data_IF_696182216957
#
_entry.id   IF_696182216957
#
_cell.length_a   1.000
_cell.length_b   1.000
_cell.length_c   1.000
_cell.angle_alpha   90.00
_cell.angle_beta   90.00
_cell.angle_gamma   90.00
#
_symmetry.space_group_name_H-M   'P 1'
#
loop_
_entity.id
_entity.type
_entity.pdbx_description
1 polymer ?
#
# COMPACT_ATOMS: atom_id res chain seq x y z
N UNK A 1 -31.39 -25.47 -4.24
CA UNK A 1 -30.59 -25.06 -4.87
C UNK A 1 -30.56 -23.98 -6.29
N UNK A 2 -31.61 -23.00 -6.43
CA UNK A 2 -31.51 -22.27 -7.19
C UNK A 2 -31.80 -20.75 -5.94
N UNK A 3 -32.11 -20.84 -4.66
CA UNK A 3 -31.96 -19.92 -3.80
C UNK A 3 -29.83 -19.71 -3.24
N UNK A 4 -29.26 -20.64 -3.20
CA UNK A 4 -28.08 -20.42 -2.46
C UNK A 4 -27.12 -20.43 -3.76
N UNK A 5 -27.93 -20.48 -5.50
CA UNK A 5 -26.79 -20.16 -6.66
C UNK A 5 -26.78 -18.26 -6.32
N UNK A 6 -28.31 -17.61 -6.13
CA UNK A 6 -28.32 -16.22 -6.20
C UNK A 6 -27.56 -15.60 -4.87
N UNK A 7 -27.58 -16.14 -3.71
CA UNK A 7 -26.50 -15.81 -2.45
C UNK A 7 -24.94 -15.97 -2.77
N UNK A 8 -24.51 -16.74 -3.53
CA UNK A 8 -23.15 -16.97 -4.29
C UNK A 8 -22.70 -15.56 -5.27
N UNK A 9 -24.11 -15.38 -5.84
CA UNK A 9 -23.61 -14.30 -7.25
C UNK A 9 -24.03 -13.18 -6.27
N UNK A 10 -24.78 -12.82 -5.46
CA UNK A 10 -24.50 -11.48 -4.67
C UNK A 10 -23.43 -11.29 -3.64
N UNK A 11 -23.07 -12.06 -3.29
CA UNK A 11 -21.49 -12.33 -2.47
C UNK A 11 -20.79 -11.76 -3.41
N UNK A 12 -20.48 -12.41 -4.66
CA UNK A 12 -19.50 -12.06 -5.71
C UNK A 12 -19.53 -10.64 -6.10
N UNK A 13 -20.56 -10.62 -6.53
CA UNK A 13 -20.61 -8.39 -6.76
C UNK A 13 -20.61 -8.21 -5.44
N UNK A 14 -20.62 -8.09 -4.61
CA UNK A 14 -20.52 -7.41 -3.48
C UNK A 14 -18.78 -7.17 -3.35
N UNK A 15 -18.33 -8.55 -2.97
CA UNK A 15 -16.91 -8.70 -3.21
C UNK A 15 -15.82 -7.78 -4.18
N UNK A 16 -16.28 -7.93 -5.45
CA UNK A 16 -15.69 -7.25 -6.60
C UNK A 16 -16.56 -6.01 -6.72
N UNK A 17 -17.31 -5.49 -6.11
CA UNK A 17 -17.33 -4.03 -5.85
C UNK A 17 -16.75 -3.41 -4.59
N UNK A 18 -16.44 -4.34 -3.20
CA UNK A 18 -15.44 -3.85 -2.51
C UNK A 18 -13.90 -3.96 -2.99
N UNK A 19 -13.67 -4.56 -3.85
CA UNK A 19 -12.41 -4.41 -4.17
C UNK A 19 -11.87 -3.48 -4.82
N UNK A 20 -12.67 -2.61 -5.62
CA UNK A 20 -12.97 -1.65 -6.67
C UNK A 20 -12.71 -0.46 -5.76
N UNK A 21 -13.29 -0.39 -4.38
CA UNK A 21 -12.98 0.49 -3.72
C UNK A 21 -11.39 0.41 -3.27
N UNK A 22 -11.45 -0.82 -2.43
CA UNK A 22 -10.19 -0.95 -1.65
C UNK A 22 -8.85 -1.19 -2.28
N UNK A 23 -8.75 -1.07 -3.26
CA UNK A 23 -7.64 -1.41 -4.19
C UNK A 23 -7.45 -0.05 -5.26
N UNK A 24 -5.97 0.18 -5.16
CA UNK A 24 -5.85 1.46 -5.67
C UNK A 24 -5.19 1.11 -7.67
N UNK A 25 -6.02 -0.41 -7.68
CA UNK A 25 -5.51 -0.54 -9.06
C UNK A 25 -4.05 -0.80 -9.55
N UNK A 26 -3.11 -0.81 -8.90
CA UNK A 26 -1.54 -0.85 -8.84
C UNK A 26 -0.66 0.19 -9.47
N UNK A 27 -1.83 1.42 -9.01
CA UNK A 27 -1.23 2.96 -9.28
C UNK A 27 -0.33 3.37 -8.19
N UNK A 28 0.16 2.69 -7.58
CA UNK A 28 1.38 2.87 -6.64
C UNK A 28 2.01 1.70 -6.26
N UNK A 29 3.66 2.12 -6.46
CA UNK A 29 4.44 1.23 -6.46
C UNK A 29 4.59 1.32 -5.57
N UNK A 30 5.28 0.07 -3.95
CA UNK A 30 5.08 -0.17 -2.83
C UNK A 30 6.87 -1.06 -2.99
N UNK A 31 7.83 -0.62 -2.11
CA UNK A 31 9.12 -0.83 -2.36
C UNK A 31 10.12 -0.79 -1.06
N UNK A 32 9.82 -1.89 -0.32
CA UNK A 32 10.87 -1.88 1.00
C UNK A 32 12.12 -1.58 0.64
N UNK A 33 12.81 -0.56 1.25
CA UNK A 33 14.39 -0.48 1.26
C UNK A 33 15.01 0.10 2.69
N UNK A 34 16.69 -0.05 2.33
CA UNK A 34 17.28 0.49 3.38
C UNK A 34 18.04 1.45 3.11
N UNK A 35 18.09 2.25 4.24
CA UNK A 35 19.04 3.78 3.63
C UNK A 35 20.20 3.25 5.35
N UNK A 36 21.49 2.86 5.03
CA UNK A 36 22.48 3.21 5.73
C UNK A 36 22.80 4.35 6.04
N UNK A 37 22.98 4.90 7.48
CA UNK A 37 23.32 6.23 8.02
C UNK A 37 24.92 5.76 9.13
N UNK A 38 24.80 7.00 9.45
CA UNK A 38 26.61 6.74 10.44
C UNK A 38 26.22 5.79 11.24
N UNK A 39 27.90 5.21 11.97
CA UNK A 39 27.40 3.99 12.90
C UNK A 39 27.00 2.41 12.48
N UNK A 40 27.77 2.69 11.37
CA UNK A 40 26.55 0.74 10.92
C UNK A 40 25.23 1.14 11.08
N UNK A 41 24.05 1.70 11.53
CA UNK A 41 23.01 1.94 11.64
C UNK A 41 22.51 2.20 10.32
N UNK A 42 21.12 1.76 10.30
CA UNK A 42 20.12 1.84 9.06
C UNK A 42 18.86 2.11 9.71
N UNK A 43 17.80 2.69 8.42
CA UNK A 43 16.36 3.04 8.32
C UNK A 43 16.04 1.95 7.13
N UNK A 44 14.72 1.22 7.96
CA UNK A 44 13.85 0.20 6.95
C UNK A 44 12.46 1.23 6.82
N UNK A 45 12.27 1.23 5.82
CA UNK A 45 11.20 2.17 5.78
C UNK A 45 10.31 1.28 4.16
N UNK A 46 9.25 1.60 3.62
CA UNK A 46 8.27 1.53 3.04
C UNK A 46 8.03 2.80 1.57
N UNK A 47 8.86 2.42 0.47
CA UNK A 47 8.45 3.64 -0.37
C UNK A 47 7.46 3.41 -0.70
N UNK A 48 6.57 4.14 -0.73
CA UNK A 48 5.27 4.54 -1.15
C UNK A 48 5.23 5.40 -2.67
N UNK A 49 5.34 5.21 -4.07
CA UNK A 49 5.62 6.32 -4.87
C UNK A 49 4.69 5.95 -5.86
N UNK A 50 3.32 6.79 -6.21
CA UNK A 50 2.58 6.82 -7.34
C UNK A 50 3.46 6.63 -8.45
N UNK A 51 2.75 5.68 -9.63
CA UNK A 51 3.33 5.60 -11.27
C UNK A 51 3.17 6.75 -11.73
N UNK A 52 2.51 8.16 -11.44
CA UNK A 52 2.58 9.50 -11.92
C UNK A 52 3.46 10.20 -11.60
N UNK A 53 4.42 9.90 -10.56
CA UNK A 53 5.43 10.52 -10.01
C UNK A 53 7.15 10.41 -10.99
N UNK A 54 7.54 11.29 -11.65
CA UNK A 54 8.79 11.31 -12.27
C UNK A 54 9.67 12.21 -11.94
N UNK A 55 10.98 12.29 -13.09
CA UNK A 55 11.72 13.66 -13.27
C UNK A 55 10.98 15.05 -13.56
N UNK A 56 9.92 14.50 -14.64
CA UNK A 56 9.30 15.88 -14.89
C UNK A 56 7.73 16.52 -14.18
N UNK A 57 7.59 15.16 -13.22
CA UNK A 57 6.20 15.38 -12.69
C UNK A 57 6.68 15.22 -11.09
N UNK A 58 7.16 16.03 -10.34
CA UNK A 58 7.18 16.42 -9.14
C UNK A 58 6.43 16.03 -8.36
N UNK A 59 5.97 15.24 -7.13
CA UNK A 59 4.78 15.06 -6.62
C UNK A 59 5.38 15.58 -4.62
N UNK A 60 4.10 16.05 -3.95
CA UNK A 60 4.74 15.89 -2.88
C UNK A 60 5.31 14.61 -1.81
N UNK A 61 5.95 14.78 -1.22
CA UNK A 61 7.14 13.77 -0.50
C UNK A 61 6.45 14.05 0.93
N UNK A 62 5.84 12.67 1.74
CA UNK A 62 5.67 12.79 3.15
C UNK A 62 6.72 11.53 3.42
N UNK A 63 6.96 12.13 4.67
CA UNK A 63 7.80 11.22 5.73
C UNK A 63 7.09 10.83 6.76
N UNK A 64 6.47 9.41 7.09
CA UNK A 64 5.76 9.37 8.14
C UNK A 64 6.70 8.36 9.72
N UNK A 65 7.23 8.98 10.08
CA UNK A 65 7.88 8.43 10.98
C UNK A 65 7.19 8.12 12.84
N UNK A 66 7.20 6.85 12.76
CA UNK A 66 6.26 6.17 14.04
C UNK A 66 6.94 6.87 15.63
N UNK A 67 6.12 6.85 16.64
CA UNK A 67 6.26 7.27 17.58
C UNK A 67 7.05 6.43 18.47
N UNK A 68 7.46 6.62 19.72
CA UNK A 68 7.71 5.94 20.18
C UNK A 68 7.69 4.57 20.87
N UNK A 69 9.10 3.41 20.82
CA UNK A 69 8.36 2.16 20.90
C UNK A 69 7.45 1.41 19.74
N UNK A 70 6.98 1.74 18.41
CA UNK A 70 6.92 1.20 17.80
C UNK A 70 7.69 0.91 16.61
N UNK A 71 8.75 0.32 16.53
CA UNK A 71 9.14 -0.24 15.44
C UNK A 71 8.45 -0.77 14.04
N UNK A 72 8.68 -0.29 12.90
CA UNK A 72 7.90 -0.82 11.41
C UNK A 72 8.47 -2.35 11.59
N UNK A 73 9.20 -2.77 12.60
CA UNK A 73 10.10 -4.33 12.46
C UNK A 73 9.57 -4.35 13.69
N UNK A 74 8.57 -5.17 14.42
CA UNK A 74 8.13 -5.97 14.75
C UNK A 74 7.83 -8.00 14.18
#
# INVERSE_FOLDING_TARGET
MKPTLSLVFLIIISSFLASIVQTNFNKTHIETKKLFTIDDQFIVYDLYKPKLASKDNKLPYVVIVPGFQRSKEA
#
